data_IF_653229540649
#
_entry.id   IF_653229540649
#
_cell.length_a   1.000
_cell.length_b   1.000
_cell.length_c   1.000
_cell.angle_alpha   90.00
_cell.angle_beta   90.00
_cell.angle_gamma   90.00
#
_symmetry.space_group_name_H-M   'P 1'
#
loop_
_entity.id
_entity.type
_entity.pdbx_description
1 polymer ?
#
# COMPACT_ATOMS: atom_id res chain seq x y z
N UNK A 1 -33.83 -17.80 -37.50
CA UNK A 1 -34.41 -18.00 -36.09
C UNK A 1 -34.13 -17.02 -34.98
N UNK A 2 -35.04 -16.05 -34.41
CA UNK A 2 -34.25 -14.65 -34.04
C UNK A 2 -35.11 -14.84 -32.45
N UNK A 3 -34.29 -15.04 -31.80
CA UNK A 3 -34.77 -15.37 -29.81
C UNK A 3 -35.03 -14.08 -29.37
N UNK A 4 -36.18 -14.08 -28.87
CA UNK A 4 -36.89 -12.60 -28.44
C UNK A 4 -37.05 -12.54 -26.75
N UNK A 5 -35.78 -12.45 -26.57
CA UNK A 5 -35.56 -12.73 -25.04
C UNK A 5 -36.53 -11.86 -24.10
N UNK A 6 -37.82 -11.05 -24.17
CA UNK A 6 -38.98 -10.40 -23.88
C UNK A 6 -40.14 -11.74 -22.99
N UNK A 7 -39.79 -12.60 -23.68
CA UNK A 7 -40.50 -13.74 -23.70
C UNK A 7 -39.70 -14.85 -22.53
N UNK A 8 -38.70 -14.85 -22.57
CA UNK A 8 -37.57 -15.64 -21.66
C UNK A 8 -37.75 -16.21 -20.13
N UNK A 9 -39.20 -16.79 -19.45
CA UNK A 9 -38.83 -16.80 -17.96
C UNK A 9 -38.03 -17.55 -17.47
N UNK A 10 -36.66 -17.74 -18.34
CA UNK A 10 -35.75 -17.69 -17.75
C UNK A 10 -35.33 -16.32 -16.46
N UNK A 11 -36.20 -15.94 -15.60
CA UNK A 11 -35.41 -15.85 -14.40
C UNK A 11 -35.16 -16.79 -13.80
N UNK A 12 -33.59 -17.17 -13.16
CA UNK A 12 -32.83 -17.95 -12.81
C UNK A 12 -33.73 -18.19 -11.32
N UNK A 13 -34.57 -18.83 -11.31
CA UNK A 13 -35.38 -18.64 -9.77
C UNK A 13 -34.21 -19.50 -8.86
N UNK A 14 -33.81 -18.69 -8.00
CA UNK A 14 -32.90 -19.42 -6.77
C UNK A 14 -33.63 -20.79 -6.16
N UNK A 15 -32.89 -21.64 -7.01
CA UNK A 15 -33.15 -23.02 -6.45
C UNK A 15 -32.57 -23.56 -5.60
N UNK A 16 -33.48 -24.16 -4.30
CA UNK A 16 -32.99 -24.53 -2.66
C UNK A 16 -32.13 -25.90 -2.99
N UNK A 17 -32.51 -26.46 -3.81
CA UNK A 17 -31.40 -28.19 -4.16
C UNK A 17 -30.37 -27.68 -4.90
N UNK A 18 -30.25 -26.41 -5.52
CA UNK A 18 -28.45 -26.44 -6.05
C UNK A 18 -27.91 -25.71 -5.21
N UNK A 19 -26.21 -26.36 -4.30
CA UNK A 19 -25.72 -26.24 -3.88
C UNK A 19 -24.46 -25.64 -4.74
N UNK A 20 -24.95 -23.91 -5.12
CA UNK A 20 -24.40 -22.85 -6.18
C UNK A 20 -22.68 -22.88 -5.92
N UNK A 21 -22.35 -23.55 -4.66
CA UNK A 21 -20.87 -23.01 -3.50
C UNK A 21 -21.10 -22.14 -2.90
N UNK A 22 -19.98 -21.73 -2.17
CA UNK A 22 -20.31 -20.11 -1.40
C UNK A 22 -20.23 -18.74 -2.42
N UNK A 23 -20.97 -17.84 -2.05
CA UNK A 23 -21.77 -17.03 -2.48
C UNK A 23 -20.46 -16.03 -3.08
N UNK A 24 -19.92 -15.40 -3.86
CA UNK A 24 -18.53 -14.76 -4.28
C UNK A 24 -19.59 -13.14 -3.59
N UNK A 25 -17.89 -12.70 -2.96
CA UNK A 25 -18.30 -11.81 -1.79
C UNK A 25 -17.50 -10.50 -2.43
N UNK A 26 -18.23 -9.18 -2.30
CA UNK A 26 -17.69 -7.69 -2.70
C UNK A 26 -15.83 -7.63 -1.62
N UNK A 27 -15.33 -7.08 -2.66
CA UNK A 27 -14.06 -6.35 -2.26
C UNK A 27 -13.82 -5.08 -1.57
N UNK A 28 -13.64 -4.74 0.05
CA UNK A 28 -13.10 -3.87 0.31
C UNK A 28 -12.07 -3.75 0.71
N UNK A 29 -11.05 -2.54 -0.21
CA UNK A 29 -9.49 -2.55 0.15
C UNK A 29 -9.16 -1.30 0.91
N UNK A 30 -8.53 -1.03 1.78
CA UNK A 30 -8.13 0.21 2.66
C UNK A 30 -6.80 0.55 1.45
N UNK A 31 -7.22 1.82 1.42
CA UNK A 31 -6.02 2.35 0.25
C UNK A 31 -4.86 2.91 1.39
N UNK A 32 -3.52 3.09 0.30
CA UNK A 32 -2.28 3.84 1.15
C UNK A 32 -2.92 4.90 1.83
N UNK A 33 -1.95 5.42 3.10
CA UNK A 33 -2.49 6.54 3.81
C UNK A 33 -2.35 8.00 3.12
N UNK A 34 -0.89 7.44 2.16
CA UNK A 34 -0.92 8.68 1.16
C UNK A 34 -1.73 9.33 0.05
N UNK A 35 -3.53 9.73 0.31
CA UNK A 35 -4.62 9.09 -0.41
C UNK A 35 -4.97 10.09 -1.37
N UNK A 36 -3.70 11.00 -1.25
CA UNK A 36 -3.96 12.39 -2.52
C UNK A 36 -3.64 11.41 -4.10
N UNK A 37 -2.29 10.34 -3.89
CA UNK A 37 -1.90 9.96 -4.89
C UNK A 37 -2.61 8.90 -5.27
N UNK A 38 -3.15 7.51 -4.82
CA UNK A 38 -3.72 6.77 -5.06
C UNK A 38 -4.70 6.68 -6.01
N UNK A 39 -4.83 7.07 -7.25
CA UNK A 39 -6.30 7.06 -8.19
C UNK A 39 -6.48 5.94 -9.45
N UNK A 40 -5.74 4.72 -9.17
CA UNK A 40 -5.82 3.39 -10.08
C UNK A 40 -5.37 2.27 -8.81
N UNK A 41 -6.38 1.60 -9.29
CA UNK A 41 -6.07 0.16 -8.62
C UNK A 41 -6.30 -0.82 -9.28
N UNK A 42 -4.79 -1.66 -9.71
CA UNK A 42 -4.84 -2.93 -10.41
C UNK A 42 -5.19 -4.26 -9.44
N UNK A 43 -6.00 -5.31 -9.90
CA UNK A 43 -6.32 -6.29 -8.98
C UNK A 43 -6.09 -7.37 -10.41
N UNK A 44 -5.22 -8.74 -9.54
CA UNK A 44 -5.07 -9.79 -11.04
C UNK A 44 -4.91 -10.80 -9.95
N UNK A 45 -5.79 -11.67 -10.24
CA UNK A 45 -6.47 -12.93 -9.88
C UNK A 45 -5.16 -14.12 -10.34
N UNK A 46 -5.70 -15.24 -9.79
CA UNK A 46 -4.84 -16.63 -9.72
C UNK A 46 -4.86 -16.66 -10.86
N UNK A 47 -5.18 -16.40 -12.25
CA UNK A 47 -5.52 -16.84 -13.61
C UNK A 47 -4.95 -15.61 -14.46
N UNK A 48 -4.04 -14.95 -13.46
CA UNK A 48 -3.34 -13.86 -13.93
C UNK A 48 -3.92 -13.07 -15.04
N UNK A 49 -5.51 -13.11 -14.64
CA UNK A 49 -6.41 -11.70 -15.27
C UNK A 49 -6.68 -10.62 -14.43
N UNK A 50 -6.12 -9.80 -14.94
CA UNK A 50 -5.85 -8.20 -14.34
C UNK A 50 -7.23 -7.71 -14.76
N UNK A 51 -7.24 -6.92 -14.35
CA UNK A 51 -9.00 -5.65 -14.47
C UNK A 51 -8.27 -4.51 -13.48
N UNK A 52 -8.29 -3.16 -13.95
CA UNK A 52 -8.10 -2.06 -13.21
C UNK A 52 -9.45 -1.02 -13.32
N UNK A 53 -9.31 -0.11 -11.77
CA UNK A 53 -10.16 0.57 -11.22
C UNK A 53 -9.71 1.86 -10.75
N UNK A 54 -10.50 2.85 -11.05
CA UNK A 54 -10.52 4.24 -10.17
C UNK A 54 -10.69 4.31 -8.99
N UNK A 55 -9.66 4.63 -8.16
CA UNK A 55 -9.94 4.73 -6.94
C UNK A 55 -10.92 6.27 -6.91
N UNK A 56 -12.02 6.55 -6.84
CA UNK A 56 -12.43 8.13 -7.00
C UNK A 56 -13.70 8.16 -5.30
N UNK A 57 -13.89 6.67 -4.87
CA UNK A 57 -14.74 7.03 -3.61
C UNK A 57 -14.12 5.82 -2.11
N UNK A 58 -13.51 6.95 -1.33
CA UNK A 58 -12.90 6.06 -0.81
C UNK A 58 -13.74 6.37 0.74
N UNK A 59 -13.81 5.75 1.87
CA UNK A 59 -14.85 5.95 2.69
C UNK A 59 -13.78 6.46 4.02
N UNK A 60 -14.64 6.48 5.24
CA UNK A 60 -14.19 7.74 6.20
C UNK A 60 -12.64 6.52 7.18
N UNK A 61 -13.46 5.14 6.93
CA UNK A 61 -12.25 4.51 7.43
C UNK A 61 -10.56 4.09 6.56
N UNK A 62 -10.76 4.77 5.16
CA UNK A 62 -9.97 4.34 4.19
C UNK A 62 -9.82 3.47 3.27
N UNK A 63 -11.45 2.67 3.57
CA UNK A 63 -11.75 1.89 2.38
C UNK A 63 -11.84 1.99 0.81
N UNK A 64 -11.72 1.93 0.20
CA UNK A 64 -12.05 1.92 -1.00
C UNK A 64 -12.99 0.32 -2.10
N UNK A 65 -14.04 0.35 -2.00
CA UNK A 65 -14.92 -0.57 -2.34
C UNK A 65 -14.89 -0.80 -4.20
N UNK A 66 -14.50 -2.19 -4.26
CA UNK A 66 -14.15 -2.56 -5.70
C UNK A 66 -15.41 -1.88 -6.78
N UNK A 67 -16.44 -2.50 -6.09
CA UNK A 67 -17.65 -2.73 -6.69
C UNK A 67 -18.24 -3.52 -7.00
N UNK A 68 -19.30 -4.56 -7.21
CA UNK A 68 -20.25 -5.40 -7.44
C UNK A 68 -19.95 -5.98 -8.57
N UNK A 69 -19.40 -5.65 -9.14
CA UNK A 69 -18.90 -6.34 -10.69
C UNK A 69 -17.55 -6.90 -10.39
N UNK A 70 -16.92 -6.92 -9.87
CA UNK A 70 -15.48 -7.80 -9.33
C UNK A 70 -15.75 -8.02 -8.19
N UNK A 71 -16.04 -9.52 -7.72
CA UNK A 71 -16.32 -10.05 -6.61
C UNK A 71 -14.95 -11.24 -6.32
N UNK A 72 -14.62 -11.25 -5.76
CA UNK A 72 -14.04 -12.71 -4.61
C UNK A 72 -14.75 -14.10 -4.89
N UNK A 73 -13.84 -14.86 -5.24
CA UNK A 73 -14.32 -16.22 -5.36
C UNK A 73 -13.25 -17.25 -4.36
N UNK A 74 -13.96 -17.89 -4.01
CA UNK A 74 -14.00 -19.52 -2.74
C UNK A 74 -12.61 -19.75 -3.69
N UNK A 75 -11.62 -19.92 -3.26
CA UNK A 75 -10.47 -20.65 -3.04
C UNK A 75 -9.33 -19.99 -4.55
N UNK A 76 -9.91 -18.43 -4.68
CA UNK A 76 -9.22 -17.58 -5.44
C UNK A 76 -7.68 -16.76 -4.90
N UNK A 77 -6.76 -16.86 -5.22
CA UNK A 77 -5.92 -15.61 -4.79
C UNK A 77 -5.78 -14.43 -5.33
N UNK A 78 -5.48 -13.08 -4.99
CA UNK A 78 -5.79 -12.15 -5.56
C UNK A 78 -4.18 -11.44 -5.44
N UNK A 79 -3.87 -10.21 -5.97
CA UNK A 79 -2.81 -9.39 -5.64
C UNK A 79 -3.47 -7.92 -6.21
N UNK A 80 -3.25 -7.12 -5.42
CA UNK A 80 -3.74 -5.83 -5.25
C UNK A 80 -2.59 -4.94 -5.39
N UNK A 81 -2.29 -4.11 -6.39
CA UNK A 81 -1.43 -2.89 -6.68
C UNK A 81 -2.08 -1.71 -6.73
N UNK A 82 -1.38 -0.53 -6.25
CA UNK A 82 -2.05 0.69 -6.28
C UNK A 82 -0.88 2.06 -7.13
N UNK A 83 -1.58 2.16 -7.78
CA UNK A 83 -0.98 3.73 -8.67
C UNK A 83 -1.38 4.71 -8.78
N UNK A 84 -0.26 5.75 -8.71
CA UNK A 84 -0.89 7.04 -8.58
C UNK A 84 -1.82 7.89 -9.27
N UNK A 85 -1.58 7.41 -11.03
CA UNK A 85 -1.86 8.01 -11.76
C UNK A 85 -3.78 7.30 -12.34
N UNK A 86 -3.87 8.44 -12.87
CA UNK A 86 -5.99 8.29 -12.53
C UNK A 86 -6.10 7.65 -14.09
N UNK A 87 -4.81 7.53 -15.00
CA UNK A 87 -4.79 7.39 -17.01
C UNK A 87 -4.84 6.14 -16.45
N UNK A 88 -6.08 4.52 -16.86
CA UNK A 88 -6.46 3.71 -16.76
C UNK A 88 -7.33 3.11 -17.92
N UNK A 89 -6.68 1.83 -18.78
CA UNK A 89 -7.66 1.30 -18.98
C UNK A 89 -8.51 -0.11 -18.41
N UNK A 90 -9.80 -0.84 -19.06
CA UNK A 90 -9.95 -2.04 -18.60
C UNK A 90 -9.15 -2.84 -17.82
N UNK A 91 -8.34 -3.32 -18.48
CA UNK A 91 -7.49 -4.16 -17.73
C UNK A 91 -6.45 -3.71 -16.51
N UNK A 92 -5.86 -2.44 -17.00
CA UNK A 92 -4.18 -1.90 -16.38
C UNK A 92 -4.76 -0.64 -16.10
N UNK A 93 -3.65 0.00 -15.12
CA UNK A 93 -3.48 1.15 -14.74
C UNK A 93 -1.74 1.58 -15.65
N UNK A 94 -2.31 3.00 -16.40
CA UNK A 94 -1.40 3.29 -17.28
C UNK A 94 -0.15 4.14 -16.80
N UNK A 95 1.29 3.79 -17.10
CA UNK A 95 2.43 4.35 -16.47
C UNK A 95 2.89 2.99 -15.81
N UNK A 96 2.83 1.68 -16.03
CA UNK A 96 3.19 0.74 -14.85
C UNK A 96 4.38 0.39 -14.11
N UNK A 97 5.33 1.66 -14.95
CA UNK A 97 6.72 1.66 -13.94
C UNK A 97 6.71 1.93 -12.44
N UNK A 98 5.37 2.35 -12.28
CA UNK A 98 5.46 2.77 -10.45
C UNK A 98 4.32 2.34 -9.79
N UNK A 99 4.49 1.73 -8.81
CA UNK A 99 3.21 1.42 -7.84
C UNK A 99 3.50 2.06 -6.75
N UNK A 100 2.52 2.43 -5.95
CA UNK A 100 2.77 3.05 -4.05
C UNK A 100 2.66 1.76 -3.28
N UNK A 101 2.03 1.07 -3.41
CA UNK A 101 2.18 -0.35 -2.81
C UNK A 101 1.53 -1.67 -3.77
N UNK A 102 2.10 -2.77 -3.13
CA UNK A 102 1.49 -3.94 -3.42
C UNK A 102 0.93 -4.85 -2.62
N UNK A 103 0.31 -5.74 -2.97
CA UNK A 103 -0.32 -6.85 -1.61
C UNK A 103 0.77 -8.18 -2.28
N UNK A 104 1.21 -9.16 -1.61
CA UNK A 104 1.48 -10.60 -1.80
C UNK A 104 0.07 -11.15 -2.07
N UNK A 105 -0.09 -12.18 -2.79
CA UNK A 105 -1.66 -12.79 -3.46
C UNK A 105 -1.99 -13.55 -2.28
N UNK A 106 -3.18 -12.47 -1.74
CA UNK A 106 -3.81 -13.05 -0.69
C UNK A 106 -5.20 -14.22 -0.79
N UNK A 107 -5.08 -15.38 -0.39
CA UNK A 107 -6.42 -15.70 -0.43
C UNK A 107 -8.00 -15.32 -0.01
N UNK A 108 -8.65 -15.66 -0.98
CA UNK A 108 -9.89 -14.43 -0.47
C UNK A 108 -10.20 -15.11 0.57
N UNK A 109 -11.07 -14.15 1.53
CA UNK A 109 -11.66 -14.43 2.53
C UNK A 109 -13.43 -14.36 2.28
N UNK A 110 -14.39 -15.33 1.87
CA UNK A 110 -15.31 -15.91 1.33
C UNK A 110 -16.49 -15.79 2.31
N UNK A 111 -15.66 -16.01 3.63
CA UNK A 111 -17.03 -16.13 4.93
C UNK A 111 -17.39 -14.76 5.67
N UNK A 112 -16.63 -13.94 4.84
CA UNK A 112 -17.36 -12.50 4.96
C UNK A 112 -17.74 -11.58 3.91
N UNK A 113 -18.97 -10.78 4.01
CA UNK A 113 -19.30 -10.12 2.70
C UNK A 113 -19.38 -8.55 3.68
N UNK A 114 -18.75 -7.29 3.10
CA UNK A 114 -17.20 -7.38 2.18
C UNK A 114 -16.32 -8.31 2.37
N UNK A 115 -15.24 -8.63 2.11
CA UNK A 115 -14.04 -9.49 2.38
C UNK A 115 -13.33 -7.80 2.01
N UNK A 116 -12.76 -7.76 3.27
CA UNK A 116 -11.42 -6.54 3.84
C UNK A 116 -10.43 -6.77 3.85
N UNK A 117 -9.40 -6.18 2.87
CA UNK A 117 -8.31 -6.14 2.88
C UNK A 117 -7.38 -4.60 3.95
N UNK A 118 -7.05 -5.30 4.70
CA UNK A 118 -6.45 -4.04 5.52
C UNK A 118 -5.22 -3.41 5.03
N UNK A 119 -4.64 -2.49 5.55
CA UNK A 119 -3.60 -1.86 5.01
C UNK A 119 -2.30 -2.99 5.44
N UNK A 120 -2.67 -3.59 7.28
CA UNK A 120 -1.84 -3.90 7.62
C UNK A 120 -1.21 -5.71 6.84
N UNK A 121 -1.87 -5.68 6.07
CA UNK A 121 -1.51 -7.39 4.88
C UNK A 121 -0.22 -6.45 4.06
N UNK A 122 0.20 -5.40 3.61
CA UNK A 122 0.68 -4.67 2.84
C UNK A 122 1.71 -3.51 3.57
N UNK A 123 1.51 -3.12 4.96
CA UNK A 123 2.43 -2.68 5.53
C UNK A 123 2.60 -2.44 6.82
N UNK A 124 4.01 -2.40 7.57
CA UNK A 124 4.18 -2.09 9.08
C UNK A 124 4.59 -0.66 9.31
N UNK A 125 4.84 -0.89 11.05
CA UNK A 125 5.09 0.38 11.18
C UNK A 125 6.95 0.51 11.01
N UNK A 126 7.38 1.45 11.64
CA UNK A 126 8.82 1.67 11.60
C UNK A 126 9.49 1.86 12.67
N UNK A 127 10.62 1.00 13.06
CA UNK A 127 11.84 1.37 14.42
C UNK A 127 12.87 1.68 13.68
N UNK A 128 13.09 2.68 13.89
CA UNK A 128 14.83 3.35 13.21
C UNK A 128 15.90 3.34 14.34
N UNK A 129 17.23 2.89 14.07
CA UNK A 129 17.98 2.91 14.99
C UNK A 129 18.58 4.83 14.59
N UNK A 130 18.61 5.28 15.60
CA UNK A 130 19.35 7.06 15.07
C UNK A 130 21.10 6.96 15.42
N UNK A 131 21.31 7.60 14.54
CA UNK A 131 22.72 8.01 14.89
C UNK A 131 22.63 8.76 16.18
N UNK A 132 23.50 9.01 17.30
CA UNK A 132 24.14 9.69 18.32
C UNK A 132 23.95 11.37 17.85
N UNK A 133 22.98 11.91 19.19
CA UNK A 133 22.66 13.56 18.94
C UNK A 133 21.82 13.84 17.73
N UNK A 134 20.95 12.75 16.95
CA UNK A 134 20.44 13.33 15.88
C UNK A 134 19.28 13.69 16.73
N UNK A 135 18.93 15.03 15.93
CA UNK A 135 17.24 15.99 16.51
C UNK A 135 16.15 15.86 15.36
N UNK A 136 16.71 15.19 14.05
CA UNK A 136 15.60 15.21 13.09
C UNK A 136 15.87 14.35 12.27
N UNK A 137 14.89 13.61 12.29
CA UNK A 137 14.78 12.40 10.97
C UNK A 137 13.76 12.25 9.74
N UNK A 138 14.65 12.20 8.52
CA UNK A 138 13.84 12.53 7.28
C UNK A 138 13.78 11.43 6.61
N UNK A 139 12.41 10.72 5.84
CA UNK A 139 12.18 9.82 5.20
C UNK A 139 11.62 9.80 4.10
N UNK A 140 12.07 9.54 2.97
CA UNK A 140 12.25 9.64 1.66
C UNK A 140 11.87 8.42 1.03
N UNK A 141 10.18 8.79 0.27
CA UNK A 141 9.99 7.03 0.02
C UNK A 141 9.79 7.24 -1.18
N UNK A 142 10.35 6.25 -2.00
CA UNK A 142 10.85 6.13 -3.78
C UNK A 142 9.79 4.67 -4.14
N UNK A 143 9.48 4.87 -5.47
CA UNK A 143 8.86 3.76 -6.62
C UNK A 143 10.02 2.90 -6.89
N UNK A 144 10.03 1.74 -6.49
CA UNK A 144 11.61 1.08 -6.93
C UNK A 144 12.24 0.64 -8.04
N UNK A 145 10.98 1.23 -9.09
CA UNK A 145 11.37 1.45 -10.58
C UNK A 145 11.33 2.51 -11.52
N UNK A 146 11.58 3.67 -10.48
CA UNK A 146 11.91 5.10 -11.11
C UNK A 146 13.17 5.42 -11.72
N UNK A 147 13.72 5.84 -12.56
CA UNK A 147 14.88 6.25 -12.96
C UNK A 147 15.14 8.18 -12.67
N UNK A 148 13.89 8.30 -12.07
CA UNK A 148 13.64 10.09 -11.63
C UNK A 148 14.09 10.61 -10.42
N UNK A 149 14.41 9.99 -9.45
CA UNK A 149 14.87 9.83 -8.08
C UNK A 149 13.90 10.92 -7.34
N UNK A 150 12.79 11.13 -7.77
CA UNK A 150 12.55 12.22 -7.01
C UNK A 150 11.36 11.25 -5.88
N UNK A 151 11.30 11.58 -4.38
CA UNK A 151 10.53 11.22 -4.02
C UNK A 151 9.21 11.29 -3.64
N UNK A 152 8.26 9.93 -4.33
CA UNK A 152 6.87 10.14 -3.69
C UNK A 152 6.36 10.94 -2.59
N UNK A 153 7.18 10.29 -1.88
CA UNK A 153 6.74 11.05 0.06
C UNK A 153 8.04 11.80 0.63
N UNK A 154 8.18 12.65 1.38
CA UNK A 154 8.93 12.86 1.84
C UNK A 154 8.22 12.80 3.52
N UNK A 155 8.39 12.54 4.45
CA UNK A 155 8.24 12.85 6.05
C UNK A 155 9.68 12.99 6.91
N UNK A 156 9.42 14.65 7.97
CA UNK A 156 9.77 15.20 8.32
C UNK A 156 9.26 14.63 9.94
N UNK A 157 10.31 13.71 11.16
CA UNK A 157 10.10 13.66 12.36
C UNK A 157 11.17 14.37 13.23
N UNK A 158 10.75 15.15 14.21
CA UNK A 158 11.67 15.57 15.23
C UNK A 158 11.95 14.52 16.41
N UNK A 159 13.40 14.29 16.55
CA UNK A 159 13.53 13.26 17.52
C UNK A 159 13.90 13.24 18.89
N UNK A 160 13.11 13.21 20.00
CA UNK A 160 12.43 13.83 21.42
C UNK A 160 12.61 12.58 22.09
N UNK A 161 12.42 11.12 22.00
CA UNK A 161 12.48 10.24 22.54
C UNK A 161 12.74 9.04 21.70
N UNK A 162 14.50 8.86 21.90
CA UNK A 162 15.00 7.57 21.49
C UNK A 162 15.16 6.79 22.89
N UNK A 163 14.78 5.63 22.32
CA UNK A 163 15.20 4.45 23.53
C UNK A 163 16.55 4.49 23.94
N UNK A 164 17.26 3.82 25.40
CA UNK A 164 18.28 3.80 25.83
C UNK A 164 18.88 2.67 25.18
N UNK A 165 18.45 1.96 23.79
CA UNK A 165 19.35 0.94 22.71
C UNK A 165 19.41 1.63 21.41
N UNK A 166 19.20 3.18 21.27
CA UNK A 166 19.82 4.14 20.24
C UNK A 166 18.23 3.88 18.61
N UNK A 167 16.96 3.64 19.91
CA UNK A 167 15.99 3.19 18.51
C UNK A 167 14.92 3.78 18.64
N UNK A 168 14.49 4.75 17.79
CA UNK A 168 13.41 5.80 17.68
C UNK A 168 12.21 5.19 16.83
N UNK A 169 11.00 5.41 17.63
CA UNK A 169 9.65 4.56 17.28
C UNK A 169 9.01 6.02 16.53
N UNK A 170 8.71 5.98 15.38
CA UNK A 170 8.30 6.70 14.28
C UNK A 170 6.95 6.42 13.87
N UNK A 171 6.10 7.05 15.55
CA UNK A 171 4.31 6.65 15.47
C UNK A 171 3.92 7.39 14.20
N UNK A 172 2.78 6.70 14.19
CA UNK A 172 2.06 6.48 12.77
C UNK A 172 2.14 6.80 11.41
N UNK A 173 3.74 6.32 11.12
CA UNK A 173 4.17 6.37 9.92
C UNK A 173 4.19 4.88 9.89
N UNK A 174 3.62 4.22 8.37
CA UNK A 174 3.73 3.06 7.81
C UNK A 174 4.57 2.66 6.59
N UNK A 175 5.21 1.91 6.49
CA UNK A 175 5.96 1.80 5.28
C UNK A 175 5.23 0.71 4.69
N UNK A 176 5.47 0.73 3.22
CA UNK A 176 4.43 0.15 2.00
C UNK A 176 5.51 -0.67 1.23
N UNK A 177 4.49 -2.27 1.66
CA UNK A 177 5.41 -2.87 0.57
C UNK A 177 5.70 -2.59 -0.90
N UNK A 178 6.79 -2.45 -1.64
CA UNK A 178 6.69 -1.95 -3.26
C UNK A 178 7.33 -0.35 -3.42
N UNK A 179 7.74 0.55 -1.90
CA UNK A 179 8.54 1.01 -1.84
C UNK A 179 10.04 1.07 -1.54
N UNK A 180 11.13 1.72 -2.04
CA UNK A 180 12.17 2.17 -1.17
C UNK A 180 12.08 3.10 -0.29
N UNK A 181 13.13 3.12 0.99
CA UNK A 181 12.91 4.38 1.59
C UNK A 181 14.42 4.74 1.60
N UNK A 182 14.70 5.95 1.72
CA UNK A 182 16.02 6.81 2.00
C UNK A 182 15.75 7.14 3.03
N UNK A 183 16.95 7.57 4.33
CA UNK A 183 17.08 7.86 5.63
C UNK A 183 18.13 9.38 5.50
N UNK A 184 17.73 10.09 6.33
CA UNK A 184 18.76 11.13 6.54
C UNK A 184 18.28 11.50 8.06
N UNK A 185 19.29 11.90 8.75
CA UNK A 185 19.56 12.36 10.20
C UNK A 185 20.52 13.55 9.91
N UNK A 186 20.00 14.53 11.05
CA UNK A 186 20.48 15.93 10.86
C UNK A 186 20.72 16.03 12.33
N UNK A 187 21.68 16.64 13.34
CA UNK A 187 22.03 16.90 14.25
C UNK A 187 21.94 18.74 14.60
N UNK A 188 21.36 19.48 15.27
CA UNK A 188 21.30 20.79 15.79
C UNK A 188 22.66 22.00 15.58
N UNK A 189 23.65 21.84 15.13
CA UNK A 189 25.03 22.42 15.49
C UNK A 189 25.12 23.60 15.53
N UNK A 190 23.81 23.94 15.01
CA UNK A 190 23.73 25.58 14.59
C UNK A 190 22.79 26.78 15.26
N UNK A 191 22.01 26.03 16.49
CA UNK A 191 21.20 26.44 17.43
C UNK A 191 19.96 27.14 16.38
N UNK A 192 19.70 26.54 15.50
CA UNK A 192 18.47 26.40 15.11
C UNK A 192 17.27 26.15 15.19
N UNK A 193 15.90 27.29 15.00
CA UNK A 193 14.12 26.19 16.28
C UNK A 193 14.08 24.99 15.24
N UNK A 194 14.30 24.78 14.40
CA UNK A 194 13.95 23.69 13.29
C UNK A 194 15.17 22.78 13.20
N UNK A 195 15.54 21.65 13.86
CA UNK A 195 16.74 20.94 13.42
C UNK A 195 16.39 20.29 12.64
N UNK A 196 15.23 20.29 11.86
CA UNK A 196 14.82 19.66 10.10
C UNK A 196 15.12 20.91 8.71
N UNK A 197 15.43 21.73 9.68
CA UNK A 197 15.81 23.09 8.71
C UNK A 197 17.57 23.13 7.89
N UNK A 198 17.91 22.41 9.18
CA UNK A 198 19.44 22.22 8.63
C UNK A 198 19.95 20.75 7.45
N UNK A 199 21.22 20.90 6.68
CA UNK A 199 21.59 20.16 5.80
C UNK A 199 21.78 18.66 6.62
N UNK A 200 21.42 17.81 5.94
CA UNK A 200 21.27 16.68 6.54
C UNK A 200 23.04 15.99 6.73
N UNK A 201 23.62 15.84 8.13
CA UNK A 201 24.69 14.83 8.33
C UNK A 201 25.35 13.63 8.28
N UNK A 202 23.95 12.73 7.98
CA UNK A 202 23.96 11.96 7.86
C UNK A 202 23.17 11.36 6.63
N UNK A 203 23.06 11.02 5.63
CA UNK A 203 22.40 10.30 4.83
C UNK A 203 22.96 8.61 4.05
N UNK A 204 21.87 7.71 4.03
CA UNK A 204 21.94 6.44 3.15
C UNK A 204 21.17 6.44 2.27
N UNK A 205 21.30 5.21 1.25
CA UNK A 205 20.96 4.69 -0.06
C UNK A 205 20.05 3.82 0.71
N UNK A 206 19.37 3.58 -0.50
CA UNK A 206 17.46 2.94 -0.72
C UNK A 206 17.38 1.65 0.20
N UNK A 207 16.31 1.64 0.70
CA UNK A 207 16.16 0.21 1.51
C UNK A 207 14.81 -0.17 1.30
N UNK A 208 14.42 -1.32 0.68
CA UNK A 208 12.96 -1.99 0.76
C UNK A 208 12.84 -2.14 1.84
N UNK A 209 11.36 -2.18 2.18
CA UNK A 209 10.81 -2.49 3.37
C UNK A 209 10.65 -4.14 3.63
N UNK A 210 10.91 -4.24 4.75
CA UNK A 210 10.57 -5.76 5.67
C UNK A 210 9.01 -5.70 6.06
N UNK A 211 8.25 -6.31 5.38
CA UNK A 211 6.39 -6.32 5.37
C UNK A 211 6.63 -7.84 6.64
N UNK A 212 7.41 -8.35 6.96
CA UNK A 212 7.44 -9.63 7.15
C UNK A 212 7.55 -9.51 8.90
N UNK A 213 8.08 -8.20 9.37
CA UNK A 213 8.57 -7.74 10.67
C UNK A 213 7.37 -6.22 11.00
N UNK A 214 6.18 -6.88 12.06
CA UNK A 214 6.06 -5.25 12.02
C UNK A 214 5.86 -5.16 13.77
N UNK A 215 6.98 -4.04 14.00
CA UNK A 215 7.43 -2.96 13.28
C UNK A 215 8.86 -3.31 12.51
N UNK A 216 8.69 -2.87 11.33
CA UNK A 216 10.33 -2.67 10.61
C UNK A 216 11.09 -2.37 11.20
N UNK A 217 12.05 -3.14 12.15
CA UNK A 217 13.43 -2.72 12.66
C UNK A 217 14.44 -2.49 11.85
N UNK A 218 15.40 -1.00 11.30
CA UNK A 218 15.92 -1.17 10.69
C UNK A 218 17.04 -0.20 12.04
N UNK A 219 18.15 -0.65 11.17
CA UNK A 219 19.89 0.39 11.39
C UNK A 219 20.34 1.04 10.10
N UNK A 220 19.95 1.88 9.69
CA UNK A 220 20.21 2.53 8.26
C UNK A 220 21.77 3.34 8.37
N UNK A 221 22.20 2.72 9.46
CA UNK A 221 23.55 3.92 9.52
C UNK A 221 24.97 2.87 9.16
N UNK A 222 24.58 1.41 9.35
CA UNK A 222 25.69 1.00 9.52
C UNK A 222 26.13 -0.43 8.92
N UNK A 223 24.89 -0.30 7.49
CA UNK A 223 25.66 -1.22 6.58
C UNK A 223 26.95 -0.30 5.25
N UNK A 224 28.36 -0.84 5.48
CA UNK A 224 29.57 -0.27 4.76
C UNK A 224 29.34 -1.99 4.12
N UNK A 225 29.26 -1.74 2.49
CA UNK A 225 29.69 -2.44 1.40
C UNK A 225 30.23 -1.65 0.28
#
# INVERSE_FOLDING_TARGET
>A
MVFDQTKSQFGIASRSDIDYGPTPVEIMIQVPIYLAETKCLKIIDQNRISQAFSVDSIDQNGYYNVGGNYLAQEGFTYSFYFYPNSTFNATDCSGEQFYLAYTNPLKAEITKNPWEVTRSVYSVGLIIKMPSEALCLQINAFPVADDDNSPIYSSQFLVDNVEDNGYFHVKNYLVYQGLMYYFFAANNETGISNPCAVGFDHSRGYLSADITNDPWVVDPWTFNK
#
